data_IF_773753604371
#
_entry.id   IF_773753604371
#
_cell.length_a   1.000
_cell.length_b   1.000
_cell.length_c   1.000
_cell.angle_alpha   90.00
_cell.angle_beta   90.00
_cell.angle_gamma   90.00
#
_symmetry.space_group_name_H-M   'P 1'
#
loop_
_entity.id
_entity.type
_entity.pdbx_description
1 polymer ?
#
# COMPACT_ATOMS: atom_id res chain seq x y z
N UNK A 1 -0.49 -11.83 7.42
CA UNK A 1 -1.05 -12.84 5.64
C UNK A 1 -1.31 -14.39 6.41
N UNK A 2 -2.60 -14.59 6.06
CA UNK A 2 -3.03 -15.91 6.82
C UNK A 2 -2.71 -15.92 8.32
N UNK A 3 -3.42 -14.59 8.99
CA UNK A 3 -3.07 -14.61 10.25
C UNK A 3 -1.65 -14.40 10.86
N UNK A 4 -0.55 -14.69 10.29
CA UNK A 4 0.80 -14.29 11.03
C UNK A 4 0.63 -13.26 10.25
N UNK A 5 1.90 -12.44 11.10
CA UNK A 5 2.72 -10.98 11.27
C UNK A 5 3.39 -10.99 10.44
N UNK A 6 3.80 -10.20 9.22
CA UNK A 6 5.21 -10.06 8.10
C UNK A 6 5.62 -8.57 8.78
N UNK A 7 6.79 -9.03 9.08
CA UNK A 7 7.87 -8.14 9.65
C UNK A 7 8.76 -7.16 8.46
N UNK A 8 8.27 -6.27 8.46
CA UNK A 8 8.55 -5.12 6.71
C UNK A 8 9.95 -4.05 8.11
N UNK A 9 10.33 -3.97 9.12
CA UNK A 9 10.86 -2.96 9.07
C UNK A 9 12.32 -2.77 9.07
N UNK A 10 12.70 -4.13 9.35
CA UNK A 10 13.80 -4.80 8.60
C UNK A 10 14.83 -4.45 7.50
N UNK A 11 15.58 -3.90 7.18
CA UNK A 11 16.00 -3.16 5.85
C UNK A 11 15.63 -1.95 5.06
N UNK A 12 14.83 -1.12 5.71
CA UNK A 12 14.36 0.21 4.83
C UNK A 12 15.31 0.42 4.64
N UNK A 13 16.26 0.63 5.22
CA UNK A 13 17.73 1.87 4.77
C UNK A 13 18.20 1.60 3.80
N UNK A 14 17.96 0.38 3.03
CA UNK A 14 18.99 -0.40 1.52
C UNK A 14 17.72 -0.09 0.41
N UNK A 15 16.42 0.07 0.81
CA UNK A 15 15.23 -0.07 -0.19
C UNK A 15 16.02 0.80 -1.58
N UNK A 16 16.48 1.79 -0.85
CA UNK A 16 16.24 2.81 -2.64
C UNK A 16 17.62 2.45 -3.31
N UNK A 17 18.66 2.05 -2.38
CA UNK A 17 19.92 1.53 -3.42
C UNK A 17 19.38 0.68 -4.40
N UNK A 18 18.87 -0.67 -3.22
CA UNK A 18 18.27 -1.70 -4.13
C UNK A 18 17.50 -1.67 -5.44
N UNK A 19 16.33 -0.53 -5.25
CA UNK A 19 15.21 0.06 -6.21
C UNK A 19 16.61 0.82 -7.41
N UNK A 20 17.63 1.04 -6.99
CA UNK A 20 18.58 1.54 -8.29
C UNK A 20 19.23 0.92 -9.04
N UNK A 21 19.81 -0.37 -8.42
CA UNK A 21 20.48 -1.43 -8.68
C UNK A 21 19.14 -1.85 -10.02
N UNK A 22 18.09 -2.30 -9.46
CA UNK A 22 17.06 -2.89 -10.16
C UNK A 22 16.77 -2.42 -11.11
N UNK A 23 16.23 -0.71 -11.12
CA UNK A 23 16.07 -0.03 -12.26
C UNK A 23 17.63 -0.23 -13.50
N UNK A 24 18.83 0.19 -13.33
CA UNK A 24 19.87 -0.22 -13.90
C UNK A 24 19.92 -1.43 -14.53
N UNK A 25 19.30 -2.39 -14.17
CA UNK A 25 19.73 -3.80 -14.71
C UNK A 25 18.15 -4.11 -15.82
N UNK A 26 17.37 -3.25 -15.30
CA UNK A 26 16.37 -2.89 -16.50
C UNK A 26 14.80 -3.78 -15.95
N UNK A 27 15.42 -4.29 -14.79
CA UNK A 27 14.06 -5.05 -13.81
C UNK A 27 13.01 -3.89 -12.96
N UNK A 28 13.26 -2.64 -13.19
CA UNK A 28 12.85 -1.35 -12.85
C UNK A 28 10.78 -1.72 -12.86
N UNK A 29 9.78 -0.79 -12.40
CA UNK A 29 8.80 -1.06 -12.22
C UNK A 29 8.42 0.38 -12.65
N UNK A 30 7.43 0.01 -13.90
CA UNK A 30 7.57 0.97 -14.64
C UNK A 30 6.14 1.64 -14.21
N UNK A 31 5.36 2.30 -15.70
CA UNK A 31 3.85 2.61 -15.55
C UNK A 31 3.19 1.59 -15.57
N UNK A 32 2.65 0.46 -16.33
CA UNK A 32 2.26 -0.80 -16.12
C UNK A 32 2.30 -1.05 -15.06
N UNK A 33 3.15 -1.26 -13.90
CA UNK A 33 3.26 -1.44 -12.41
C UNK A 33 2.57 -1.00 -11.54
N UNK A 34 3.41 0.39 -11.94
CA UNK A 34 2.65 1.87 -11.25
C UNK A 34 1.22 1.85 -10.85
N UNK A 35 0.38 1.82 -12.54
CA UNK A 35 -0.74 2.51 -12.79
C UNK A 35 -2.16 1.55 -11.59
N UNK A 36 -2.05 0.26 -11.56
CA UNK A 36 -2.53 -0.04 -10.04
C UNK A 36 -3.07 0.57 -9.15
N UNK A 37 -1.55 1.27 -8.41
CA UNK A 37 -2.19 1.79 -7.37
C UNK A 37 -2.34 3.31 -7.71
N UNK A 38 -2.18 3.81 -8.80
CA UNK A 38 -2.48 5.16 -8.98
C UNK A 38 -4.22 4.88 -8.86
N UNK A 39 -4.35 4.10 -9.62
CA UNK A 39 -5.54 4.22 -10.14
C UNK A 39 -6.47 3.92 -8.81
N UNK A 40 -6.16 2.78 -7.94
CA UNK A 40 -6.44 3.00 -6.97
C UNK A 40 -6.44 3.23 -5.65
N UNK A 41 -5.63 4.28 -5.63
CA UNK A 41 -6.04 5.68 -4.56
C UNK A 41 -6.56 6.60 -5.09
N UNK A 42 -6.73 7.46 -6.49
CA UNK A 42 -7.50 7.75 -7.01
C UNK A 42 -8.71 7.59 -7.10
N UNK A 43 -9.21 6.66 -7.20
CA UNK A 43 -10.39 6.04 -6.91
C UNK A 43 -11.04 6.19 -5.14
N UNK A 44 -10.28 5.89 -4.35
CA UNK A 44 -10.44 6.11 -2.96
C UNK A 44 -11.07 7.88 -2.73
N UNK A 45 -9.85 8.33 -3.17
CA UNK A 45 -9.97 9.73 -2.50
C UNK A 45 -11.11 10.61 -3.08
N UNK A 46 -11.73 10.11 -4.28
CA UNK A 46 -12.94 10.61 -4.87
C UNK A 46 -14.54 9.84 -4.76
N UNK A 47 -14.22 8.73 -3.61
CA UNK A 47 -15.62 7.94 -3.14
C UNK A 47 -16.33 8.27 -1.78
N UNK A 48 -17.12 8.64 -1.82
CA UNK A 48 -18.49 9.04 -0.87
C UNK A 48 -18.14 8.16 0.68
N UNK A 49 -17.85 8.37 1.64
CA UNK A 49 -17.99 7.75 2.66
C UNK A 49 -18.92 7.12 3.19
N UNK A 50 -19.12 5.58 3.83
CA UNK A 50 -20.79 5.67 3.92
C UNK A 50 -21.02 5.08 5.24
N UNK A 51 -19.69 5.58 6.36
CA UNK A 51 -19.06 5.12 8.07
C UNK A 51 -19.27 3.79 7.98
N UNK A 52 -19.24 3.13 9.16
CA UNK A 52 -19.24 1.87 9.82
C UNK A 52 -19.98 0.63 9.54
N UNK A 53 -20.48 1.30 7.69
CA UNK A 53 -21.69 0.06 7.22
C UNK A 53 -20.65 -0.89 6.70
N UNK A 54 -21.14 -1.97 6.29
CA UNK A 54 -20.55 -3.24 5.93
C UNK A 54 -19.36 -3.66 6.29
N UNK A 55 -18.13 -3.93 5.61
CA UNK A 55 -16.67 -4.16 5.71
C UNK A 55 -16.02 -2.92 6.42
N UNK A 56 -14.85 -3.06 7.50
CA UNK A 56 -14.49 -2.01 8.19
C UNK A 56 -13.30 -2.87 9.12
N UNK A 57 -12.26 -1.76 9.31
CA UNK A 57 -11.35 -2.28 10.06
C UNK A 57 -12.11 -2.46 11.56
N UNK A 58 -11.08 -3.18 12.11
CA UNK A 58 -11.62 -3.01 13.79
C UNK A 58 -11.32 -1.13 14.31
N UNK A 59 -10.25 -0.99 14.09
CA UNK A 59 -9.83 0.28 14.97
C UNK A 59 -10.84 0.97 14.50
N UNK A 60 -11.42 1.06 13.32
CA UNK A 60 -12.63 2.33 13.08
C UNK A 60 -13.68 2.25 14.25
N UNK A 61 -14.02 1.12 14.98
CA UNK A 61 -14.60 1.22 16.22
C UNK A 61 -14.29 1.89 17.23
N UNK A 62 -12.88 2.75 17.34
CA UNK A 62 -12.31 3.20 18.31
C UNK A 62 -12.13 4.84 18.29
N UNK A 63 -12.59 5.25 16.93
CA UNK A 63 -12.77 6.87 16.54
C UNK A 63 -13.86 7.60 16.95
N UNK A 64 -15.00 6.57 17.35
CA UNK A 64 -16.46 7.20 17.88
C UNK A 64 -16.46 7.30 19.77
N UNK A 65 -15.03 7.40 19.96
CA UNK A 65 -14.87 7.96 21.49
C UNK A 65 -14.70 9.09 22.01
#
# INVERSE_FOLDING_TARGET
VDGNEIEFSGGFTDLHTRSYEEILKGNGFGLDEAYGSIRTVSTIRDLPTVGLEGDYHPFCKKVLG
#
